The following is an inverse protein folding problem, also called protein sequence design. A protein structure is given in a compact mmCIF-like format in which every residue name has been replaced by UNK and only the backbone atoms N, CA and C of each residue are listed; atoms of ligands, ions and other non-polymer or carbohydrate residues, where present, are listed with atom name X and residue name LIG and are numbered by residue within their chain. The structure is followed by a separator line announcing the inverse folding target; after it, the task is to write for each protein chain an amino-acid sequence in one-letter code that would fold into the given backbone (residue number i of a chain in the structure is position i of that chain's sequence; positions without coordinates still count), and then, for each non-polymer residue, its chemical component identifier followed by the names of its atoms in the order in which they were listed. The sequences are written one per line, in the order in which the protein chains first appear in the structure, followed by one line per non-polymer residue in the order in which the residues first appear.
data_IF_450059007207
#
_entry.id   IF_450059007207
#
_cell.length_a   1.000
_cell.length_b   1.000
_cell.length_c   1.000
_cell.angle_alpha   90.00
_cell.angle_beta   90.00
_cell.angle_gamma   90.00
#
_symmetry.space_group_name_H-M   'P 1'
#
loop_
_entity.id
_entity.type
_entity.pdbx_description
1 polymer ?
#
# COMPACT_ATOMS: atom_id res chain seq x y z
N UNK A 1 13.06 -12.68 37.02
CA UNK A 1 12.13 -13.53 36.77
C UNK A 1 10.98 -13.49 35.90
N UNK A 2 11.50 -11.97 35.56
CA UNK A 2 10.00 -11.47 34.21
C UNK A 2 10.99 -11.54 32.50
N UNK A 3 11.89 -11.64 32.53
CA UNK A 3 12.43 -12.06 31.28
C UNK A 3 12.11 -13.73 30.82
N UNK A 4 11.27 -14.53 31.59
CA UNK A 4 11.11 -15.88 31.10
C UNK A 4 10.10 -15.72 31.01
N UNK A 5 8.90 -14.91 31.90
CA UNK A 5 7.82 -15.37 31.45
C UNK A 5 7.18 -14.20 30.32
N UNK A 6 7.84 -13.43 29.67
CA UNK A 6 8.23 -12.42 28.51
C UNK A 6 8.80 -13.73 27.03
N UNK A 7 9.24 -14.25 27.38
CA UNK A 7 10.12 -15.36 26.26
C UNK A 7 9.03 -16.28 26.24
N UNK A 8 8.37 -16.85 27.12
CA UNK A 8 7.23 -17.87 27.08
C UNK A 8 5.73 -17.43 26.43
N UNK A 9 5.76 -16.00 26.54
CA UNK A 9 4.28 -15.05 26.18
C UNK A 9 4.73 -15.83 24.53
N UNK A 10 5.94 -14.75 24.27
CA UNK A 10 6.73 -14.92 22.97
C UNK A 10 5.98 -16.20 22.62
N UNK A 11 6.62 -17.02 22.38
CA UNK A 11 6.53 -18.56 22.22
C UNK A 11 5.03 -19.38 21.79
N UNK A 12 4.45 -18.86 22.90
CA UNK A 12 3.27 -19.10 22.69
C UNK A 12 2.29 -18.73 22.03
N UNK A 13 2.27 -16.93 21.43
CA UNK A 13 2.51 -16.35 20.90
C UNK A 13 2.61 -16.92 19.39
N UNK A 14 3.76 -16.58 19.10
CA UNK A 14 4.07 -17.17 17.62
C UNK A 14 3.65 -18.71 17.39
N UNK A 15 3.19 -19.32 18.20
CA UNK A 15 2.86 -20.80 17.96
C UNK A 15 1.50 -20.65 17.48
N UNK A 16 0.68 -20.10 17.83
CA UNK A 16 -0.75 -20.05 17.75
C UNK A 16 -0.71 -19.13 16.73
N UNK A 17 -0.43 -18.19 16.08
CA UNK A 17 -0.13 -17.55 14.82
C UNK A 17 0.17 -18.30 13.62
N UNK A 18 1.52 -18.90 14.01
CA UNK A 18 1.48 -19.99 12.73
C UNK A 18 0.79 -21.50 12.89
N UNK A 19 0.06 -21.63 13.89
CA UNK A 19 -1.01 -22.70 13.14
C UNK A 19 -1.99 -22.11 12.36
N UNK A 20 -2.66 -20.57 12.82
CA UNK A 20 -3.66 -19.92 11.72
C UNK A 20 -3.13 -19.67 10.96
N UNK A 21 -2.00 -19.35 10.74
CA UNK A 21 -1.55 -19.17 9.03
C UNK A 21 -1.55 -20.70 8.20
N UNK A 22 -1.16 -21.71 8.78
CA UNK A 22 -1.01 -23.49 8.49
C UNK A 22 -2.01 -23.64 8.20
N UNK A 23 -3.22 -23.05 8.62
CA UNK A 23 -4.56 -23.40 8.17
C UNK A 23 -5.51 -22.68 7.25
N UNK A 24 -5.15 -21.62 7.37
CA UNK A 24 -4.93 -20.08 5.94
C UNK A 24 -4.08 -20.68 4.67
N UNK A 25 -3.30 -21.46 4.81
CA UNK A 25 -2.63 -21.75 3.85
C UNK A 25 -3.20 -23.33 3.09
N UNK A 26 -3.58 -24.31 3.94
CA UNK A 26 -4.39 -25.61 3.84
C UNK A 26 -5.47 -25.16 3.33
N UNK A 27 -6.25 -23.81 3.60
CA UNK A 27 -7.16 -23.85 3.16
C UNK A 27 -7.42 -23.12 1.54
N UNK A 28 -6.25 -22.81 0.80
CA UNK A 28 -5.92 -22.06 0.25
C UNK A 28 -4.96 -22.87 -1.16
N UNK A 29 -4.85 -24.21 -0.49
CA UNK A 29 -3.67 -24.98 -1.01
C UNK A 29 -4.45 -25.30 -2.65
N UNK A 30 -3.90 -24.98 -3.61
CA UNK A 30 -3.66 -25.11 -4.96
C UNK A 30 -3.16 -26.45 -5.33
N UNK A 31 -3.93 -27.24 -5.98
CA UNK A 31 -3.46 -28.39 -6.62
C UNK A 31 -3.12 -28.31 -8.26
N UNK A 32 -1.67 -27.63 -8.14
CA UNK A 32 -1.43 -27.04 -9.25
C UNK A 32 -1.19 -28.49 -10.91
N UNK A 33 -1.80 -29.04 -10.01
CA UNK A 33 -1.47 -30.23 -11.32
C UNK A 33 -3.01 -30.44 -12.26
N UNK A 34 -3.73 -30.42 -11.10
CA UNK A 34 -5.04 -30.31 -11.83
C UNK A 34 -5.25 -29.13 -12.78
N UNK A 35 -4.32 -27.78 -12.33
CA UNK A 35 -4.91 -26.77 -13.20
C UNK A 35 -4.05 -26.90 -14.66
N UNK A 36 -2.75 -27.37 -15.10
CA UNK A 36 -2.05 -28.09 -16.08
C UNK A 36 -3.32 -28.88 -17.03
N UNK A 37 -4.19 -29.82 -16.69
CA UNK A 37 -4.96 -30.73 -17.69
C UNK A 37 -6.06 -29.87 -17.66
N UNK A 38 -6.63 -28.32 -16.99
CA UNK A 38 -7.71 -27.78 -17.65
C UNK A 38 -7.72 -26.87 -18.52
N UNK A 39 -6.38 -27.29 -19.43
CA UNK A 39 -6.08 -26.31 -21.08
C UNK A 39 -6.86 -26.91 -21.77
N UNK A 40 -7.97 -28.01 -21.42
CA UNK A 40 -8.80 -28.45 -23.01
C UNK A 40 -10.14 -28.09 -22.19
N UNK A 41 -10.49 -26.86 -23.02
CA UNK A 41 -11.69 -26.32 -23.17
C UNK A 41 -12.39 -26.46 -24.39
N UNK A 42 -13.46 -27.87 -23.41
CA UNK A 42 -14.30 -27.96 -24.70
C UNK A 42 -15.21 -26.48 -25.20
N UNK A 43 -14.70 -26.53 -26.75
CA UNK A 43 -15.26 -25.30 -27.53
C UNK A 43 -17.17 -26.19 -27.97
N UNK A 44 -18.14 -25.46 -26.64
CA UNK A 44 -19.85 -25.61 -26.94
C UNK A 44 -19.62 -24.60 -27.72
N UNK A 45 -19.93 -24.93 -28.79
CA UNK A 45 -20.63 -23.90 -29.94
C UNK A 45 -21.68 -23.74 -29.32
N UNK A 46 -22.53 -22.41 -29.65
CA UNK A 46 -23.54 -21.54 -30.03
C UNK A 46 -23.97 -20.44 -29.81
N UNK A 47 -24.41 -19.80 -30.85
CA UNK A 47 -25.16 -18.69 -30.16
C UNK A 47 -24.60 -17.21 -31.33
N UNK A 48 -24.38 -17.16 -32.34
CA UNK A 48 -24.38 -16.03 -33.22
C UNK A 48 -25.26 -14.76 -33.09
N UNK A 49 -24.12 -13.54 -33.12
CA UNK A 49 -24.68 -12.73 -33.53
C UNK A 49 -24.08 -11.81 -35.31
N UNK A 50 -24.52 -11.58 -36.10
CA UNK A 50 -23.75 -11.16 -37.70
C UNK A 50 -23.01 -9.59 -37.14
N UNK A 51 -22.03 -9.10 -37.40
CA UNK A 51 -21.74 -7.84 -38.31
C UNK A 51 -20.97 -8.08 -39.59
N UNK A 52 -22.05 -7.70 -40.66
CA UNK A 52 -21.17 -8.29 -42.14
C UNK A 52 -19.77 -7.61 -42.54
N UNK A 53 -19.39 -8.15 -43.23
CA UNK A 53 -18.36 -7.48 -44.45
C UNK A 53 -16.87 -7.37 -44.38
N UNK A 54 -16.40 -8.12 -45.86
CA UNK A 54 -14.98 -7.30 -45.84
C UNK A 54 -13.87 -8.40 -45.90
N UNK A 55 -14.37 -9.52 -47.26
CA UNK A 55 -13.56 -10.27 -47.64
C UNK A 55 -12.01 -10.43 -47.27
N UNK A 56 -11.28 -11.94 -47.12
CA UNK A 56 -10.10 -12.28 -47.72
C UNK A 56 -8.64 -12.32 -46.75
N UNK A 57 -8.86 -13.70 -46.70
CA UNK A 57 -6.76 -13.84 -46.08
C UNK A 57 -6.70 -14.29 -44.61
N UNK A 58 -6.82 -15.96 -45.16
CA UNK A 58 -5.71 -16.26 -44.22
C UNK A 58 -5.97 -16.57 -42.68
N UNK A 59 -5.74 -17.88 -42.33
CA UNK A 59 -5.53 -18.61 -40.43
C UNK A 59 -5.06 -18.30 -39.83
N UNK A 60 -5.61 -17.10 -38.70
CA UNK A 60 -4.85 -17.18 -37.21
C UNK A 60 -6.00 -17.29 -36.35
N UNK A 61 -5.67 -18.28 -35.98
CA UNK A 61 -6.31 -18.98 -34.36
C UNK A 61 -5.86 -18.02 -33.91
N UNK A 62 -7.54 -16.72 -32.83
CA UNK A 62 -7.31 -16.08 -31.80
C UNK A 62 -7.33 -16.99 -31.00
N UNK A 63 -6.13 -17.48 -31.05
CA UNK A 63 -4.92 -17.90 -29.31
C UNK A 63 -5.30 -16.30 -29.05
N UNK A 64 -5.27 -16.00 -27.44
CA UNK A 64 -5.55 -14.93 -26.54
C UNK A 64 -4.96 -13.89 -27.29
N UNK A 65 -4.83 -12.37 -27.96
CA UNK A 65 -3.76 -11.67 -27.89
C UNK A 65 -2.71 -11.58 -26.79
N UNK A 66 -1.58 -12.03 -26.82
CA UNK A 66 -0.40 -12.34 -26.34
C UNK A 66 -0.84 -12.09 -24.34
N UNK A 67 -0.15 -13.07 -24.08
CA UNK A 67 -0.03 -12.63 -22.62
C UNK A 67 0.33 -11.33 -22.00
N UNK A 68 1.14 -10.77 -22.77
CA UNK A 68 1.16 -9.42 -22.70
C UNK A 68 0.40 -8.39 -22.56
N UNK A 69 -0.38 -8.69 -23.95
CA UNK A 69 -1.55 -7.76 -24.33
C UNK A 69 -2.87 -8.25 -23.21
N UNK A 70 -2.66 -9.19 -22.40
CA UNK A 70 -4.10 -9.52 -20.87
C UNK A 70 -3.16 -8.55 -19.93
N UNK A 71 -1.61 -8.49 -19.95
CA UNK A 71 -1.14 -7.71 -19.11
C UNK A 71 -1.26 -6.33 -19.02
N UNK A 72 -1.58 -5.73 -20.31
CA UNK A 72 -1.52 -4.48 -21.03
C UNK A 72 -3.09 -4.16 -20.56
N UNK A 73 -3.74 -4.53 -20.60
CA UNK A 73 -5.32 -4.70 -20.52
C UNK A 73 -5.54 -4.65 -18.67
N UNK A 74 -5.16 -5.45 -18.05
CA UNK A 74 -4.88 -5.28 -16.66
C UNK A 74 -4.56 -4.01 -16.24
N UNK A 75 -3.22 -3.48 -16.51
CA UNK A 75 -2.97 -2.52 -16.30
C UNK A 75 -3.05 -1.26 -16.49
N UNK A 76 -3.93 -1.24 -17.83
CA UNK A 76 -5.19 -0.15 -18.36
C UNK A 76 -5.92 -0.44 -17.56
N UNK A 77 -6.55 -0.99 -17.16
CA UNK A 77 -7.67 -1.08 -15.65
C UNK A 77 -7.56 -0.81 -14.35
N UNK A 78 -6.35 -0.73 -13.87
CA UNK A 78 -5.48 -0.27 -13.01
C UNK A 78 -5.96 0.83 -13.27
N UNK A 79 -4.90 1.31 -14.28
CA UNK A 79 -4.75 3.44 -14.60
C UNK A 79 -6.12 3.42 -14.36
N UNK A 80 -6.86 3.33 -15.56
CA UNK A 80 -8.60 3.92 -15.09
C UNK A 80 -9.33 4.32 -13.59
N UNK A 81 -9.01 2.80 -13.18
CA UNK A 81 -9.93 3.25 -11.97
C UNK A 81 -8.89 3.90 -10.99
N UNK A 82 -7.41 4.45 -11.15
CA UNK A 82 -7.18 5.07 -10.43
C UNK A 82 -7.41 6.39 -10.46
N UNK A 83 -7.48 6.25 -11.92
CA UNK A 83 -7.73 7.75 -12.33
C UNK A 83 -9.29 8.21 -11.99
N UNK A 84 -10.39 7.59 -12.03
CA UNK A 84 -11.85 7.30 -11.46
C UNK A 84 -11.90 7.64 -9.79
N UNK A 85 -11.05 7.03 -9.30
CA UNK A 85 -11.10 7.43 -8.09
C UNK A 85 -10.84 8.73 -7.65
N UNK A 86 -9.66 9.49 -8.22
CA UNK A 86 -9.02 10.68 -8.13
C UNK A 86 -10.16 11.57 -8.26
N UNK A 87 -11.24 11.05 -9.84
CA UNK A 87 -12.35 11.99 -10.17
C UNK A 87 -13.09 12.17 -8.74
N UNK A 88 -14.02 11.34 -8.46
CA UNK A 88 -14.43 11.05 -7.08
C UNK A 88 -14.38 12.16 -6.29
N UNK A 89 -12.83 11.88 -5.45
CA UNK A 89 -12.37 12.56 -4.59
C UNK A 89 -12.35 14.55 -4.75
N UNK A 90 -11.83 14.53 -6.11
CA UNK A 90 -12.25 15.76 -6.73
C UNK A 90 -13.48 16.57 -6.57
N UNK A 91 -14.97 15.54 -7.10
CA UNK A 91 -15.79 15.72 -7.19
C UNK A 91 -17.41 15.89 -5.75
N UNK A 92 -16.18 15.10 -5.22
CA UNK A 92 -17.18 15.43 -3.73
C UNK A 92 -17.12 16.00 -2.35
N UNK A 93 -17.80 16.85 -2.62
CA UNK A 93 -17.48 18.51 -1.59
C UNK A 93 -17.15 17.64 -0.02
N UNK A 94 -16.03 18.11 0.51
CA UNK A 94 -15.49 18.13 1.63
C UNK A 94 -16.62 17.89 3.36
N UNK A 95 -16.87 17.06 3.29
CA UNK A 95 -17.87 16.24 4.17
C UNK A 95 -16.68 15.29 4.97
N UNK A 96 -16.43 15.15 6.27
CA UNK A 96 -15.49 14.40 6.94
C UNK A 96 -15.39 13.66 6.29
N UNK A 97 -14.22 12.78 5.82
CA UNK A 97 -13.91 11.74 5.15
C UNK A 97 -13.86 10.31 5.99
N UNK A 98 -14.67 9.43 5.72
CA UNK A 98 -14.60 8.34 6.54
C UNK A 98 -13.44 7.56 6.94
N UNK A 99 -13.19 6.82 8.35
CA UNK A 99 -11.90 6.53 8.19
C UNK A 99 -11.01 5.65 7.19
N UNK A 100 -12.45 4.58 6.47
CA UNK A 100 -12.17 3.90 5.36
C UNK A 100 -11.41 4.82 3.89
N UNK A 101 -12.08 6.05 3.79
CA UNK A 101 -11.77 6.85 2.62
C UNK A 101 -10.37 7.12 2.94
N UNK A 102 -9.88 7.81 4.41
CA UNK A 102 -8.45 8.11 4.94
C UNK A 102 -7.43 6.96 4.84
N UNK A 103 -8.14 5.58 5.20
CA UNK A 103 -7.08 4.53 4.68
C UNK A 103 -6.95 4.15 3.11
N UNK A 104 -7.94 4.46 2.16
CA UNK A 104 -8.16 4.77 0.73
C UNK A 104 -6.71 5.54 0.62
N UNK A 105 -7.03 6.55 0.47
CA UNK A 105 -6.14 7.39 0.17
C UNK A 105 -4.70 7.42 0.48
N UNK A 106 -4.72 6.97 1.51
CA UNK A 106 -3.48 6.66 2.52
C UNK A 106 -2.44 5.59 1.55
N UNK A 107 -3.03 4.86 1.12
CA UNK A 107 -2.60 3.41 0.44
C UNK A 107 -2.80 3.53 -0.55
N UNK A 108 -3.48 3.99 -1.95
CA UNK A 108 -3.30 4.13 -3.19
C UNK A 108 -3.04 5.21 -3.82
N UNK A 109 -2.82 6.62 -3.34
CA UNK A 109 -2.75 7.85 -3.92
C UNK A 109 -1.93 8.69 -2.34
N UNK A 110 -1.04 8.40 -2.00
CA UNK A 110 -0.21 9.10 -0.70
C UNK A 110 0.70 10.16 -1.32
N UNK A 111 0.98 10.51 -2.43
CA UNK A 111 1.01 11.51 -2.57
C UNK A 111 0.66 12.67 -3.30
N UNK A 112 -0.78 12.70 -3.27
CA UNK A 112 -2.07 13.50 -3.85
C UNK A 112 -2.71 13.78 -3.12
N UNK A 113 -2.66 13.79 -1.99
CA UNK A 113 -3.96 14.74 -0.81
C UNK A 113 -3.92 15.79 -1.29
N UNK A 114 -5.03 16.31 -1.92
CA UNK A 114 -5.76 18.51 -1.95
C UNK A 114 -4.95 18.68 -0.37
N UNK A 115 -4.33 19.57 -0.62
CA UNK A 115 -3.66 20.49 0.74
C UNK A 115 -4.41 21.10 1.64
N UNK A 116 -6.20 20.81 1.43
CA UNK A 116 -7.05 20.99 2.18
C UNK A 116 -7.24 19.94 3.46
N UNK A 117 -6.83 18.43 3.18
CA UNK A 117 -7.32 17.55 3.94
C UNK A 117 -5.37 17.28 4.70
N UNK A 118 -4.83 17.48 4.16
CA UNK A 118 -3.03 17.67 5.08
C UNK A 118 -3.55 18.68 6.35
N UNK A 119 -4.30 19.56 6.10
CA UNK A 119 -4.05 20.81 7.40
C UNK A 119 -5.37 19.69 8.24
N UNK A 120 -6.19 19.12 8.03
CA UNK A 120 -7.21 18.42 9.08
C UNK A 120 -7.15 17.37 9.63
N UNK A 121 -5.80 16.83 9.35
CA UNK A 121 -5.12 15.30 9.98
C UNK A 121 -4.20 15.98 10.74
N UNK A 122 -3.54 17.09 10.12
CA UNK A 122 -2.93 18.09 11.29
C UNK A 122 -3.70 18.50 12.43
N UNK A 123 -4.77 18.98 12.21
CA UNK A 123 -5.72 19.30 12.66
C UNK A 123 -6.31 18.76 14.34
N UNK A 124 -6.10 17.64 14.15
CA UNK A 124 -6.24 16.37 15.27
C UNK A 124 -4.80 15.98 16.17
N UNK A 125 -3.85 16.25 15.55
CA UNK A 125 -2.56 16.88 16.25
C UNK A 125 -2.16 18.43 16.28
N UNK A 126 -3.17 19.29 15.97
CA UNK A 126 -2.97 20.37 16.25
C UNK A 126 -3.54 21.11 17.38
N UNK A 127 -3.21 20.12 18.74
CA UNK A 127 -3.41 20.52 20.03
C UNK A 127 -2.08 20.39 20.68
N UNK A 128 -0.67 20.37 19.42
CA UNK A 128 0.41 20.40 19.81
C UNK A 128 0.54 21.84 19.60
N UNK A 129 0.20 22.90 20.70
CA UNK A 129 0.23 24.41 20.83
C UNK A 129 1.41 24.36 20.48
N UNK A 130 2.25 25.62 19.64
CA UNK A 130 3.51 26.11 19.45
C UNK A 130 4.09 26.59 20.96
N UNK A 131 5.66 25.59 20.37
CA UNK A 131 6.70 25.08 21.60
C UNK A 131 6.58 23.88 22.16
N UNK A 132 6.33 22.83 22.05
CA UNK A 132 7.08 21.73 22.24
C UNK A 132 7.99 21.28 21.46
N UNK A 133 9.33 21.06 22.42
CA UNK A 133 10.09 20.38 22.21
C UNK A 133 9.93 18.61 21.76
N UNK A 134 10.34 18.44 20.78
CA UNK A 134 10.33 16.98 20.47
C UNK A 134 11.17 15.76 21.08
N UNK A 135 11.12 14.92 22.15
CA UNK A 135 11.72 13.87 22.29
C UNK A 135 11.81 12.79 21.73
N UNK A 136 12.69 12.37 21.23
CA UNK A 136 12.99 10.81 20.56
C UNK A 136 14.36 10.09 21.44
N UNK A 137 13.72 8.69 22.03
CA UNK A 137 14.82 7.61 22.48
C UNK A 137 15.21 6.77 21.71
N UNK A 138 16.87 6.61 21.49
CA UNK A 138 17.45 5.80 20.52
C UNK A 138 18.49 4.96 21.32
N UNK A 139 18.96 3.73 20.75
CA UNK A 139 20.23 3.01 21.29
C UNK A 139 21.49 4.10 21.58
N UNK A 140 22.11 3.60 22.03
CA UNK A 140 23.71 4.51 21.92
C UNK A 140 24.59 4.02 20.69
N UNK A 141 24.64 5.20 19.90
CA UNK A 141 24.86 5.47 18.44
C UNK A 141 25.17 6.43 18.10
N UNK A 142 25.58 6.70 16.81
CA UNK A 142 25.84 7.66 16.32
C UNK A 142 24.87 8.14 14.66
N UNK A 143 23.79 9.00 14.55
CA UNK A 143 22.41 9.42 14.55
C UNK A 143 22.76 10.66 13.12
N UNK A 144 22.29 10.51 12.19
CA UNK A 144 21.61 11.77 11.23
C UNK A 144 20.54 12.11 11.58
N UNK A 145 20.43 13.48 11.75
CA UNK A 145 18.97 13.94 11.84
C UNK A 145 18.78 14.88 11.26
N UNK A 146 17.57 15.05 10.27
CA UNK A 146 17.53 15.75 9.36
C UNK A 146 16.40 16.14 9.81
N UNK A 147 16.16 18.06 9.57
CA UNK A 147 14.85 18.85 9.70
C UNK A 147 15.09 19.54 8.82
N UNK A 148 13.29 19.54 8.20
CA UNK A 148 13.06 20.48 7.34
C UNK A 148 11.21 20.67 7.11
N UNK A 149 11.22 21.97 6.48
CA UNK A 149 9.53 22.48 6.34
C UNK A 149 9.49 22.39 4.84
N UNK A 150 8.76 21.35 4.37
CA UNK A 150 8.01 20.74 3.08
C UNK A 150 9.15 21.91 1.66
N UNK A 151 8.64 23.37 1.33
CA UNK A 151 9.81 23.37 -0.05
C UNK A 151 11.18 24.40 0.69
N UNK A 152 11.48 24.61 1.74
CA UNK A 152 12.50 25.51 2.37
C UNK A 152 13.85 24.22 2.40
N UNK A 153 14.57 24.78 2.99
CA UNK A 153 16.54 24.05 3.11
C UNK A 153 16.01 23.19 4.66
N UNK A 154 16.60 22.22 3.83
CA UNK A 154 16.96 21.30 4.96
C UNK A 154 17.80 21.09 6.03
N UNK A 155 17.98 21.01 6.86
CA UNK A 155 19.33 20.98 8.12
C UNK A 155 19.82 19.71 8.76
N UNK A 156 20.65 18.90 8.36
CA UNK A 156 21.26 17.83 8.45
C UNK A 156 22.39 18.01 10.01
N UNK A 157 21.84 17.67 10.90
CA UNK A 157 22.74 17.27 11.86
C UNK A 157 23.54 15.92 12.32
N UNK A 158 25.25 15.03 12.55
CA UNK A 158 25.34 14.71 12.82
C UNK A 158 25.70 14.29 14.55
N UNK A 159 25.11 13.58 14.89
CA UNK A 159 25.24 13.93 16.70
C UNK A 159 25.19 11.78 17.27
N UNK A 160 26.41 12.15 18.27
CA UNK A 160 26.49 10.98 18.88
C UNK A 160 26.18 10.66 20.20
N UNK A 161 25.23 9.18 20.38
CA UNK A 161 24.41 9.70 21.60
C UNK A 161 24.82 7.71 22.81
N UNK A 162 25.65 8.64 23.49
CA UNK A 162 26.02 7.75 24.63
C UNK A 162 24.89 6.81 25.53
N UNK A 163 25.05 5.85 26.03
CA UNK A 163 23.81 5.01 27.12
C UNK A 163 23.82 6.29 28.21
N UNK A 164 22.46 6.44 28.27
CA UNK A 164 21.76 7.62 29.30
C UNK A 164 22.15 8.99 29.10
N UNK A 165 22.35 9.08 28.32
CA UNK A 165 22.79 10.57 27.59
C UNK A 165 21.42 10.92 26.83
N UNK A 166 20.82 12.35 27.02
CA UNK A 166 20.07 12.86 26.32
C UNK A 166 20.95 14.44 25.56
N UNK A 167 20.15 14.57 24.49
CA UNK A 167 21.12 15.44 23.72
C UNK A 167 20.00 16.38 23.17
N UNK A 168 19.86 17.78 22.87
CA UNK A 168 18.84 18.67 22.55
C UNK A 168 19.74 19.38 21.63
N UNK A 169 18.69 19.65 20.66
CA UNK A 169 18.87 20.06 19.31
C UNK A 169 17.78 21.06 18.92
N UNK A 170 18.51 21.95 18.07
CA UNK A 170 17.66 23.47 18.15
C UNK A 170 17.90 23.30 16.26
N UNK A 171 16.71 23.12 15.57
CA UNK A 171 16.92 23.23 14.45
C UNK A 171 15.92 25.29 13.69
N UNK A 172 16.81 25.62 13.23
CA UNK A 172 15.88 27.28 12.73
C UNK A 172 15.39 26.37 11.30
N UNK A 173 14.14 26.37 11.18
CA UNK A 173 14.07 25.96 9.92
C UNK A 173 13.17 27.27 8.94
#
# INVERSE_FOLDING_TARGET
MSSQTWLESSLRRSSVLGLKVLERAQRRSVDWASVSSSGKLSQTDNGQRNCNDGVGAEAEEQTCTSLNDAFKTIVEFMAHTTCQCKNFYKSVPVQEPSTYEVNHVYRYHSQQLPGALHQRISEKNEKLTLDEDFHIEVSPGTYSITAGTGDSDQQTRLVQVNAGESVNLTFHL
#
